data_IF_707536009421
#
_entry.id   IF_707536009421
#
_cell.length_a   1.000
_cell.length_b   1.000
_cell.length_c   1.000
_cell.angle_alpha   90.00
_cell.angle_beta   90.00
_cell.angle_gamma   90.00
#
_symmetry.space_group_name_H-M   'P 1'
#
loop_
_entity.id
_entity.type
_entity.pdbx_description
1 polymer ?
#
# COMPACT_ATOMS: atom_id res chain seq x y z
N UNK A 1 17.16 -12.36 -3.72
CA UNK A 1 16.58 -10.92 -4.37
C UNK A 1 16.81 -9.54 -3.47
N UNK A 2 16.39 -8.48 -4.25
CA UNK A 2 16.97 -7.15 -3.57
C UNK A 2 15.53 -6.74 -3.49
N UNK A 3 15.33 -5.83 -2.04
CA UNK A 3 14.18 -5.46 -2.19
C UNK A 3 13.82 -4.33 -2.96
N UNK A 4 12.68 -3.78 -3.01
CA UNK A 4 12.67 -3.07 -3.87
C UNK A 4 11.39 -2.24 -3.41
N UNK A 5 11.34 -0.43 -3.81
CA UNK A 5 9.61 0.05 -3.00
C UNK A 5 8.65 -0.05 -4.25
N UNK A 6 7.51 0.02 -3.15
CA UNK A 6 6.45 -0.63 -3.92
C UNK A 6 5.48 0.71 -3.66
N UNK A 7 4.45 0.87 -4.38
CA UNK A 7 3.50 1.89 -4.20
C UNK A 7 1.84 1.58 -4.41
N UNK A 8 1.41 1.59 -3.13
CA UNK A 8 -0.26 1.53 -2.53
C UNK A 8 -0.85 2.49 -2.67
N UNK A 9 -2.24 3.02 -2.88
CA UNK A 9 -3.15 3.36 -2.70
C UNK A 9 -3.74 3.54 -1.35
N UNK A 10 -4.19 4.64 -0.59
CA UNK A 10 -4.00 4.30 1.03
C UNK A 10 -4.98 6.12 1.34
N UNK A 11 -6.15 5.70 1.80
CA UNK A 11 -6.88 6.41 2.56
C UNK A 11 -6.32 7.07 3.30
N UNK A 12 -6.52 8.67 3.51
CA UNK A 12 -5.80 9.47 4.70
C UNK A 12 -6.72 9.10 5.95
N UNK A 13 -8.02 8.82 6.35
CA UNK A 13 -8.47 8.51 7.13
C UNK A 13 -9.85 7.56 6.84
N UNK A 14 -10.51 7.26 7.71
CA UNK A 14 -11.23 6.07 7.32
C UNK A 14 -12.94 6.73 7.72
N UNK A 15 -13.00 7.74 6.86
CA UNK A 15 -14.32 8.41 6.34
C UNK A 15 -14.71 8.88 5.04
N UNK A 16 -16.29 8.64 4.87
CA UNK A 16 -16.46 9.04 3.08
C UNK A 16 -15.68 10.57 2.60
N UNK A 17 -15.75 10.28 1.71
CA UNK A 17 -15.16 11.80 1.09
C UNK A 17 -13.54 11.91 1.82
N UNK A 18 -12.86 11.41 2.28
CA UNK A 18 -11.09 11.74 2.79
C UNK A 18 -10.64 11.10 1.68
N UNK A 19 -9.95 12.12 1.38
CA UNK A 19 -8.58 11.98 0.25
C UNK A 19 -7.71 10.65 0.35
N UNK A 20 -6.77 10.80 -0.72
CA UNK A 20 -6.12 9.31 -0.41
C UNK A 20 -4.80 9.49 -1.30
N UNK A 21 -4.03 8.68 -1.03
CA UNK A 21 -2.49 9.00 -1.65
C UNK A 21 -1.78 8.04 -1.88
N UNK A 22 -0.75 8.29 -2.29
CA UNK A 22 0.63 6.94 -2.37
C UNK A 22 1.06 7.17 -1.17
N UNK A 23 1.26 5.64 -0.75
CA UNK A 23 1.91 4.79 0.30
C UNK A 23 3.33 4.14 -0.49
N UNK A 24 4.89 3.82 0.02
CA UNK A 24 5.58 3.58 -0.18
C UNK A 24 5.74 2.37 0.67
N UNK A 25 6.30 1.25 0.08
CA UNK A 25 6.45 -0.12 1.33
C UNK A 25 8.05 -0.82 0.54
N UNK A 26 8.65 -1.23 1.21
CA UNK A 26 9.65 -1.88 0.97
C UNK A 26 9.75 -3.37 0.91
N UNK A 27 10.11 -4.18 -0.44
CA UNK A 27 9.20 -5.82 -0.46
C UNK A 27 10.06 -5.83 -1.71
N UNK A 28 10.48 -7.35 -1.72
CA UNK A 28 10.75 -8.11 -2.74
C UNK A 28 9.88 -8.51 -3.90
N UNK A 29 8.51 -8.22 -3.37
CA UNK A 29 8.12 -8.78 -4.63
C UNK A 29 6.23 -8.10 -4.13
N UNK A 30 5.40 -8.03 -5.44
CA UNK A 30 4.36 -7.43 -5.05
C UNK A 30 3.65 -8.02 -3.89
N UNK A 31 3.21 -9.36 -3.97
CA UNK A 31 2.71 -9.93 -2.80
C UNK A 31 3.10 -9.53 -1.33
N UNK A 32 4.52 -9.95 -1.22
CA UNK A 32 4.33 -9.20 -0.14
C UNK A 32 4.77 -7.41 0.56
N UNK A 33 4.99 -6.69 -0.35
CA UNK A 33 4.54 -5.64 -0.58
C UNK A 33 3.26 -5.38 -0.14
N UNK A 34 1.96 -6.29 -0.78
CA UNK A 34 0.50 -5.97 -0.46
C UNK A 34 0.24 -6.24 1.05
N UNK A 35 0.81 -7.50 1.05
CA UNK A 35 0.76 -8.08 2.74
C UNK A 35 1.52 -7.24 3.55
N UNK A 36 2.43 -6.16 3.63
CA UNK A 36 2.72 -5.50 4.70
C UNK A 36 1.95 -4.23 4.97
N UNK A 37 1.55 -3.51 3.21
CA UNK A 37 0.41 -2.64 3.39
C UNK A 37 -1.18 -3.18 4.13
N UNK A 38 -1.57 -4.45 4.17
CA UNK A 38 -2.44 -4.75 4.71
C UNK A 38 -2.34 -4.87 6.24
N UNK A 39 -1.16 -5.35 6.91
CA UNK A 39 -0.34 -4.95 8.35
C UNK A 39 -0.42 -3.54 8.60
N UNK A 40 -0.11 -2.63 7.71
CA UNK A 40 0.11 -1.17 8.00
C UNK A 40 -0.89 -0.71 7.70
N UNK A 41 -1.80 -0.35 7.24
CA UNK A 41 -3.00 0.49 6.88
C UNK A 41 -4.06 -0.07 6.98
N UNK A 42 -4.78 -1.74 7.03
CA UNK A 42 -5.96 -2.01 7.19
C UNK A 42 -6.83 -1.66 6.11
N UNK A 43 -7.75 -1.43 6.64
CA UNK A 43 -9.54 -1.01 5.99
C UNK A 43 -8.67 0.47 5.08
N UNK A 44 -7.66 1.04 5.52
CA UNK A 44 -7.72 2.50 4.88
C UNK A 44 -7.01 2.37 3.19
N UNK A 45 -6.45 0.55 3.31
CA UNK A 45 -5.60 0.30 2.28
C UNK A 45 -7.13 0.49 0.77
N UNK A 46 -6.88 0.83 -0.27
CA UNK A 46 -7.38 0.87 -1.45
C UNK A 46 -7.12 -0.12 -2.10
N UNK A 47 -5.84 -0.16 -2.63
CA UNK A 47 -5.28 -0.88 -3.65
C UNK A 47 -5.38 -2.56 -3.39
N UNK A 48 -5.68 -3.11 -4.43
CA UNK A 48 -5.82 -4.29 -4.41
C UNK A 48 -4.28 -5.50 -4.93
N UNK A 49 -3.32 -4.15 -5.02
CA UNK A 49 -2.48 -4.69 -5.69
C UNK A 49 -0.94 -3.83 -5.69
N UNK A 50 -0.04 -4.33 -5.40
CA UNK A 50 1.33 -2.68 -4.94
C UNK A 50 1.72 -2.98 -6.45
N UNK A 51 1.88 -1.94 -6.69
CA UNK A 51 3.03 -1.66 -8.20
C UNK A 51 4.11 -1.02 -7.42
N UNK A 52 5.25 -1.43 -8.62
CA UNK A 52 6.58 -0.90 -8.66
C UNK A 52 6.88 0.03 -8.58
N UNK A 53 7.56 1.19 -8.01
CA UNK A 53 7.61 2.64 -7.87
C UNK A 53 8.68 3.45 -9.00
#
# INVERSE_FOLDING_TARGET
MQARQWWVLVRYKDEPGAGFGKQYVTATNAYEAIQMAKALYGKLLISEGANLA
#
